data_IF_250192590573
#
_entry.id   IF_250192590573
#
_cell.length_a   1.000
_cell.length_b   1.000
_cell.length_c   1.000
_cell.angle_alpha   90.00
_cell.angle_beta   90.00
_cell.angle_gamma   90.00
#
_symmetry.space_group_name_H-M   'P 1'
#
loop_
_entity.id
_entity.type
_entity.pdbx_description
1 polymer ?
#
# COMPACT_ATOMS: atom_id res chain seq x y z
N UNK A 1 22.44 3.58 -11.63
CA UNK A 1 21.38 4.14 -12.60
C UNK A 1 20.28 3.31 -12.55
N UNK A 2 19.63 3.86 -13.13
CA UNK A 2 17.43 3.48 -13.15
C UNK A 2 17.10 3.06 -14.31
N UNK A 3 16.69 2.07 -15.02
CA UNK A 3 15.97 1.87 -16.07
C UNK A 3 14.54 2.05 -15.78
N UNK A 4 13.50 2.38 -16.53
CA UNK A 4 11.82 1.89 -16.54
C UNK A 4 11.98 1.42 -18.28
N UNK A 5 11.04 0.17 -18.27
CA UNK A 5 9.93 -0.22 -19.32
C UNK A 5 8.44 0.11 -19.25
N UNK A 6 7.80 0.85 -20.01
CA UNK A 6 6.05 0.65 -20.01
C UNK A 6 5.12 0.75 -20.78
N UNK A 7 4.31 0.08 -20.67
CA UNK A 7 3.53 -0.38 -21.62
C UNK A 7 3.02 0.54 -22.74
N UNK A 8 1.81 0.24 -23.31
CA UNK A 8 1.34 1.30 -24.37
C UNK A 8 0.63 2.55 -24.34
N UNK A 9 0.39 2.50 -22.54
CA UNK A 9 -0.66 3.02 -21.77
C UNK A 9 0.36 3.74 -20.25
N UNK A 10 1.54 3.76 -20.65
CA UNK A 10 2.72 4.75 -20.32
C UNK A 10 2.72 4.68 -18.63
N UNK A 11 2.14 2.69 -18.28
CA UNK A 11 2.19 2.19 -17.05
C UNK A 11 3.64 0.96 -16.88
N UNK A 12 4.16 1.71 -15.68
CA UNK A 12 5.66 0.89 -15.41
C UNK A 12 5.29 -0.53 -15.59
N UNK A 13 6.18 -1.13 -16.06
CA UNK A 13 6.30 -2.67 -16.12
C UNK A 13 7.24 -3.34 -15.87
N UNK A 14 8.15 -2.79 -15.62
CA UNK A 14 9.89 -2.92 -15.24
C UNK A 14 10.32 -1.57 -14.94
N UNK A 15 10.92 -2.05 -13.88
CA UNK A 15 12.20 -1.35 -13.27
C UNK A 15 13.25 -1.27 -12.66
N UNK A 16 14.73 -1.15 -13.17
CA UNK A 16 15.95 -1.23 -12.71
C UNK A 16 16.30 -0.64 -11.77
N UNK A 17 16.66 -0.76 -10.42
CA UNK A 17 17.66 -0.11 -9.71
C UNK A 17 18.66 -0.90 -8.83
N UNK A 18 20.35 -0.20 -9.65
CA UNK A 18 21.22 -1.56 -9.39
C UNK A 18 21.08 -2.75 -9.89
N UNK A 19 21.30 -3.70 -8.59
CA UNK A 19 21.33 -5.11 -9.07
C UNK A 19 19.71 -5.60 -8.38
N UNK A 20 18.34 -4.47 -8.63
CA UNK A 20 17.19 -4.82 -8.75
C UNK A 20 16.79 -4.82 -9.81
N UNK A 21 15.67 -5.62 -10.01
CA UNK A 21 14.72 -5.67 -11.60
C UNK A 21 13.36 -5.73 -10.72
N UNK A 22 12.46 -4.74 -10.75
CA UNK A 22 10.96 -5.15 -10.18
C UNK A 22 10.12 -5.26 -11.62
N UNK A 23 9.33 -5.94 -11.32
CA UNK A 23 8.49 -6.26 -12.60
C UNK A 23 6.76 -6.10 -11.87
N UNK A 24 6.02 -5.63 -12.75
CA UNK A 24 4.76 -4.93 -12.16
C UNK A 24 3.60 -5.16 -13.38
N UNK A 25 2.60 -5.53 -12.45
CA UNK A 25 1.02 -5.97 -13.59
C UNK A 25 0.49 -5.32 -13.48
N UNK A 26 -0.44 -5.24 -13.87
CA UNK A 26 -1.76 -4.59 -14.15
C UNK A 26 -3.08 -5.67 -14.21
N UNK A 27 -4.15 -5.54 -13.95
CA UNK A 27 -5.71 -6.02 -14.33
C UNK A 27 -6.14 -5.23 -14.95
N UNK A 28 -7.47 -6.27 -15.79
CA UNK A 28 -8.01 -5.25 -16.95
C UNK A 28 -9.06 -4.10 -16.58
N UNK A 29 -9.00 -3.55 -15.03
CA UNK A 29 -9.13 -1.82 -15.01
C UNK A 29 -8.23 -1.41 -14.85
N UNK A 30 -6.69 -1.89 -14.68
CA UNK A 30 -5.65 -0.67 -14.91
C UNK A 30 -4.95 -0.69 -13.73
N UNK A 31 -5.36 -1.31 -12.46
CA UNK A 31 -4.96 -1.75 -11.14
C UNK A 31 -3.92 -2.52 -10.77
N UNK A 32 -3.23 -1.70 -10.35
CA UNK A 32 -1.69 -2.57 -10.10
C UNK A 32 -2.08 -4.13 -9.45
N UNK A 33 -1.74 -5.46 -9.86
CA UNK A 33 -2.38 -6.56 -9.78
C UNK A 33 -1.40 -7.09 -9.00
N UNK A 34 0.04 -7.19 -9.34
CA UNK A 34 1.06 -7.76 -8.77
C UNK A 34 2.62 -6.89 -9.17
N UNK A 35 3.22 -7.42 -7.82
CA UNK A 35 4.43 -7.11 -8.14
C UNK A 35 5.92 -7.62 -7.63
N UNK A 36 6.73 -8.00 -8.68
CA UNK A 36 7.95 -9.01 -8.32
C UNK A 36 9.32 -8.04 -8.18
N UNK A 37 10.40 -8.19 -7.40
CA UNK A 37 11.58 -8.13 -7.41
C UNK A 37 12.53 -9.26 -7.43
N UNK A 38 13.16 -8.97 -8.38
CA UNK A 38 14.48 -10.09 -8.82
C UNK A 38 15.81 -8.95 -8.55
N UNK A 39 16.58 -9.92 -7.81
CA UNK A 39 18.42 -9.97 -7.79
C UNK A 39 18.82 -10.42 -8.75
N UNK A 40 19.51 -9.37 -9.32
CA UNK A 40 21.03 -9.75 -11.02
C UNK A 40 20.89 -11.22 -10.49
N UNK A 41 21.21 -11.65 -11.94
CA UNK A 41 21.46 -13.07 -12.17
C UNK A 41 20.22 -13.99 -12.04
N UNK A 42 18.93 -13.81 -11.63
CA UNK A 42 17.74 -14.27 -11.11
C UNK A 42 17.75 -14.56 -12.86
N UNK A 43 16.86 -16.27 -12.65
CA UNK A 43 16.44 -16.64 -14.16
C UNK A 43 16.31 -15.63 -15.07
N UNK A 44 16.24 -15.21 -16.37
CA UNK A 44 15.54 -14.31 -17.26
C UNK A 44 13.82 -14.41 -17.23
N UNK A 45 13.02 -13.07 -17.29
CA UNK A 45 11.81 -12.96 -17.37
C UNK A 45 11.42 -12.80 -18.37
N UNK A 46 10.58 -13.33 -19.01
CA UNK A 46 10.22 -13.33 -20.90
C UNK A 46 9.15 -12.19 -20.57
N UNK A 47 9.33 -11.05 -21.47
CA UNK A 47 8.00 -9.94 -21.76
C UNK A 47 6.97 -10.69 -21.47
N UNK A 48 5.85 -9.55 -20.77
CA UNK A 48 4.65 -10.28 -20.66
C UNK A 48 4.28 -11.65 -19.61
N UNK A 49 5.37 -12.02 -19.14
CA UNK A 49 5.39 -13.07 -18.34
C UNK A 49 5.13 -12.45 -16.49
N UNK A 50 4.33 -12.98 -15.98
CA UNK A 50 4.37 -12.84 -14.27
C UNK A 50 5.70 -13.81 -14.08
N UNK A 51 6.64 -12.86 -13.51
CA UNK A 51 7.74 -13.92 -12.33
C UNK A 51 7.14 -14.64 -11.59
N UNK A 52 7.32 -16.31 -10.90
CA UNK A 52 7.27 -16.94 -10.22
C UNK A 52 7.20 -16.27 -8.97
N UNK A 53 7.05 -16.59 -7.61
CA UNK A 53 7.12 -15.56 -5.91
C UNK A 53 8.06 -16.39 -5.35
N UNK A 54 8.71 -17.65 -5.82
CA UNK A 54 9.84 -18.48 -5.52
C UNK A 54 10.79 -17.76 -6.06
N UNK A 55 11.69 -17.45 -4.79
CA UNK A 55 13.34 -17.18 -5.52
C UNK A 55 12.99 -15.31 -5.95
N UNK A 56 11.78 -14.80 -5.82
CA UNK A 56 11.79 -13.26 -5.70
C UNK A 56 12.44 -12.79 -4.30
N UNK A 57 12.82 -11.24 -4.19
CA UNK A 57 13.55 -10.67 -3.22
C UNK A 57 11.92 -10.27 -2.54
N UNK A 58 11.26 -9.69 -3.50
CA UNK A 58 10.01 -9.44 -3.02
C UNK A 58 8.95 -9.74 -3.72
N UNK A 59 7.39 -10.25 -3.35
CA UNK A 59 6.33 -10.76 -4.03
C UNK A 59 5.30 -10.09 -3.27
N UNK A 60 4.50 -9.20 -3.87
CA UNK A 60 3.19 -8.75 -3.49
C UNK A 60 2.14 -9.04 -4.52
N UNK A 61 1.30 -9.26 -4.54
CA UNK A 61 -0.46 -9.74 -4.56
C UNK A 61 -1.19 -8.45 -4.10
N UNK A 62 -2.27 -7.94 -5.23
CA UNK A 62 -3.05 -7.04 -4.55
C UNK A 62 -4.56 -7.39 -5.17
N UNK A 63 -4.96 -6.67 -4.21
CA UNK A 63 -6.98 -7.58 -4.42
C UNK A 63 -7.59 -6.16 -4.37
N UNK A 64 -8.38 -5.74 -4.96
CA UNK A 64 -9.02 -4.66 -5.14
C UNK A 64 -10.31 -4.87 -4.85
N UNK A 65 -11.16 -4.29 -4.21
CA UNK A 65 -12.52 -4.44 -4.21
C UNK A 65 -13.30 -3.17 -5.29
N UNK A 66 -14.37 -3.61 -5.53
CA UNK A 66 -15.60 -3.12 -6.76
C UNK A 66 -15.39 -1.62 -6.49
N UNK A 67 -14.78 -0.91 -5.31
CA UNK A 67 -14.53 0.85 -5.19
C UNK A 67 -13.20 1.63 -5.85
N UNK A 68 -12.44 0.26 -6.47
CA UNK A 68 -11.03 0.13 -6.77
C UNK A 68 -9.97 0.94 -5.31
N UNK A 69 -10.93 0.07 -4.26
CA UNK A 69 -9.32 0.36 -2.71
C UNK A 69 -8.83 -0.99 -2.79
N UNK A 70 -7.52 -0.90 -2.36
CA UNK A 70 -7.40 -2.16 -1.97
C UNK A 70 -7.98 -3.12 -0.87
N UNK A 71 -8.09 -4.25 -0.47
CA UNK A 71 -8.79 -4.72 0.40
C UNK A 71 -7.66 -5.64 1.04
N UNK A 72 -6.95 -5.94 -0.18
CA UNK A 72 -5.45 -6.65 0.66
C UNK A 72 -3.97 -6.69 -0.32
N UNK A 73 -3.19 -6.76 0.62
CA UNK A 73 -2.06 -7.13 0.11
C UNK A 73 -1.05 -7.87 0.65
N UNK A 74 -1.03 -9.53 -0.25
CA UNK A 74 -0.28 -10.52 0.14
C UNK A 74 1.10 -10.46 -0.12
N UNK A 75 1.85 -10.03 0.66
CA UNK A 75 3.24 -10.03 0.86
C UNK A 75 3.92 -11.19 0.89
N UNK A 76 4.97 -12.03 0.10
CA UNK A 76 5.50 -13.23 0.57
C UNK A 76 6.35 -13.10 1.67
N UNK A 77 6.98 -11.99 1.58
CA UNK A 77 8.11 -11.61 3.21
C UNK A 77 7.71 -11.09 4.61
N UNK A 78 6.41 -10.20 4.47
CA UNK A 78 5.65 -9.70 5.60
C UNK A 78 4.27 -10.55 5.73
N UNK A 79 3.80 -11.14 5.45
CA UNK A 79 2.79 -11.67 5.39
C UNK A 79 1.07 -10.88 4.64
N UNK A 80 0.43 -11.62 4.53
CA UNK A 80 -0.99 -11.09 3.94
C UNK A 80 -1.25 -9.40 4.95
N UNK A 81 -1.63 -8.82 4.23
CA UNK A 81 -2.36 -7.38 5.31
C UNK A 81 -3.45 -6.55 4.83
N UNK A 82 -4.47 -6.59 5.37
CA UNK A 82 -5.81 -6.55 4.69
C UNK A 82 -5.97 -4.89 5.26
N UNK A 83 -7.10 -4.28 4.72
CA UNK A 83 -7.81 -3.15 4.65
C UNK A 83 -8.77 -2.82 4.94
N UNK A 84 -9.65 -1.88 5.68
CA UNK A 84 -11.12 -1.57 5.55
C UNK A 84 -11.39 -0.40 5.64
N UNK A 85 -12.54 -0.31 4.74
CA UNK A 85 -12.65 1.28 4.18
C UNK A 85 -14.13 1.58 5.18
N UNK A 86 -14.54 2.69 5.46
CA UNK A 86 -15.82 3.51 5.59
C UNK A 86 -16.72 3.42 3.90
N UNK A 87 -17.93 3.92 3.88
CA UNK A 87 -18.37 4.41 3.17
C UNK A 87 -17.97 5.28 1.75
N UNK A 88 -17.14 6.64 2.39
CA UNK A 88 -16.60 7.33 2.00
C UNK A 88 -15.55 7.23 0.86
N UNK A 89 -14.92 5.97 1.59
CA UNK A 89 -13.38 5.91 1.12
C UNK A 89 -12.61 5.75 1.77
N UNK A 90 -12.59 6.47 3.33
CA UNK A 90 -11.78 6.61 4.29
C UNK A 90 -10.77 4.94 4.84
N UNK A 91 -9.65 4.84 5.04
CA UNK A 91 -9.42 3.97 5.83
C UNK A 91 -9.69 3.70 7.13
N UNK A 92 -10.29 2.88 7.40
CA UNK A 92 -10.87 2.88 9.40
C UNK A 92 -10.08 1.59 9.79
N UNK A 93 -9.02 0.72 9.16
CA UNK A 93 -8.49 -0.13 9.38
C UNK A 93 -7.44 -0.83 8.58
N UNK A 94 -6.13 -1.62 9.88
CA UNK A 94 -5.47 -2.53 8.73
C UNK A 94 -4.96 -3.47 9.55
N UNK A 95 -4.74 -5.19 9.32
CA UNK A 95 -4.92 -5.70 9.61
C UNK A 95 -3.98 -6.88 9.30
N UNK A 96 -2.75 -6.88 9.63
CA UNK A 96 -1.85 -8.07 9.23
C UNK A 96 -1.79 -9.12 10.06
N UNK A 97 -0.45 -9.62 10.13
CA UNK A 97 -0.40 -11.05 11.10
C UNK A 97 0.08 -10.51 12.57
N UNK A 98 -0.81 -11.89 13.19
CA UNK A 98 -1.05 -12.18 14.45
C UNK A 98 -1.50 -10.78 15.26
N UNK A 99 -0.45 -9.99 16.16
CA UNK A 99 -1.29 -9.03 17.32
C UNK A 99 -0.83 -6.95 15.78
N UNK A 100 -0.75 -7.39 14.71
CA UNK A 100 -0.61 -5.99 14.03
C UNK A 100 -1.92 -5.53 13.68
N UNK A 101 -2.59 -4.87 14.36
CA UNK A 101 -4.00 -4.28 14.20
C UNK A 101 -4.11 -2.95 14.40
N UNK A 102 -4.29 -2.07 13.40
CA UNK A 102 -4.63 -0.76 13.55
C UNK A 102 -6.22 -0.15 13.22
N UNK A 103 -6.03 0.76 13.86
CA UNK A 103 -8.32 1.12 13.79
C UNK A 103 -8.02 2.98 13.69
N UNK A 104 -8.32 3.96 12.79
CA UNK A 104 -8.00 4.98 12.67
C UNK A 104 -9.63 5.28 12.08
N UNK A 105 -9.49 6.82 12.96
CA UNK A 105 -10.89 7.46 13.19
C UNK A 105 -10.80 8.96 12.57
N UNK A 106 -11.35 9.66 11.72
CA UNK A 106 -11.46 11.06 11.34
C UNK A 106 -12.48 12.19 12.17
N UNK A 107 -12.32 13.13 11.61
CA UNK A 107 -13.20 14.31 12.43
C UNK A 107 -14.05 14.63 11.05
N UNK A 108 -15.21 15.35 11.35
CA UNK A 108 -16.29 15.81 9.79
C UNK A 108 -14.91 16.40 8.51
N UNK A 109 -13.81 17.09 8.90
CA UNK A 109 -13.02 17.52 8.00
C UNK A 109 -12.01 16.70 7.02
N UNK A 110 -12.32 15.55 7.41
CA UNK A 110 -11.24 14.34 7.35
C UNK A 110 -9.66 14.03 7.95
N UNK A 111 -9.82 15.04 9.02
CA UNK A 111 -8.45 15.02 9.53
C UNK A 111 -8.30 13.84 10.63
N UNK A 112 -7.21 12.78 10.53
CA UNK A 112 -7.33 11.90 10.98
C UNK A 112 -7.08 11.97 12.70
N UNK A 113 -7.89 11.60 13.26
CA UNK A 113 -7.75 11.76 14.78
C UNK A 113 -6.62 10.56 15.50
N UNK A 114 -5.85 11.40 16.50
CA UNK A 114 -4.45 10.11 16.80
C UNK A 114 -5.29 9.79 17.97
N UNK A 115 -5.10 8.16 18.23
CA UNK A 115 -5.37 7.40 19.07
C UNK A 115 -4.13 7.76 20.41
N UNK A 116 -3.72 8.67 20.66
CA UNK A 116 -3.09 9.13 22.01
C UNK A 116 -4.09 8.28 23.33
N UNK A 117 -4.00 6.81 23.26
CA UNK A 117 -4.85 5.53 24.03
C UNK A 117 -4.47 4.29 24.33
N UNK A 118 -3.16 4.11 23.65
CA UNK A 118 -2.33 2.99 23.88
C UNK A 118 -1.74 2.98 24.97
N UNK A 119 -1.95 3.25 26.29
CA UNK A 119 -1.26 3.48 27.54
C UNK A 119 -1.99 4.07 28.33
N UNK A 120 -2.87 3.72 29.45
CA UNK A 120 -2.97 4.32 30.56
C UNK A 120 -4.19 5.58 31.06
N UNK A 121 -4.73 5.04 30.92
CA UNK A 121 -5.19 5.40 32.49
C UNK A 121 -6.14 7.50 32.81
N UNK A 122 -7.44 7.55 32.44
CA UNK A 122 -7.82 8.51 33.23
C UNK A 122 -7.98 10.37 32.92
N UNK A 123 -9.72 10.45 33.04
CA UNK A 123 -9.43 12.30 32.81
C UNK A 123 -9.44 12.63 31.94
N UNK A 124 -10.87 13.54 31.56
CA UNK A 124 -11.81 14.47 31.84
C UNK A 124 -11.60 15.69 31.04
N UNK A 125 -12.34 15.86 30.62
CA UNK A 125 -12.41 17.46 30.31
C UNK A 125 -11.50 18.56 29.47
N UNK A 126 -11.80 19.34 28.31
CA UNK A 126 -12.50 20.81 28.13
C UNK A 126 -11.46 21.12 26.85
N UNK A 127 -12.43 22.30 26.50
CA UNK A 127 -12.43 22.58 25.09
C UNK A 127 -11.50 23.89 25.50
N UNK A 128 -10.66 23.80 23.82
CA UNK A 128 -9.96 24.84 23.41
C UNK A 128 -8.86 24.98 22.50
N UNK A 129 -9.07 25.97 21.38
CA UNK A 129 -8.93 26.49 20.05
C UNK A 129 -7.39 26.56 20.25
N UNK A 130 -6.99 26.02 19.07
CA UNK A 130 -5.89 26.65 18.42
C UNK A 130 -5.15 25.97 16.96
N UNK A 131 -5.07 27.06 15.92
CA UNK A 131 -4.92 26.27 14.69
C UNK A 131 -3.57 25.73 14.17
N UNK A 132 -3.20 24.66 13.50
CA UNK A 132 -2.28 25.13 12.71
C UNK A 132 -2.74 24.39 10.73
N UNK A 133 -1.97 25.64 10.64
CA UNK A 133 -2.77 25.44 8.13
C UNK A 133 -1.83 24.36 8.42
N UNK A 134 -2.21 23.06 7.75
CA UNK A 134 -1.67 22.02 6.72
C UNK A 134 -2.96 21.60 6.03
N UNK A 135 -3.09 21.63 4.72
CA UNK A 135 -3.69 21.45 3.54
C UNK A 135 -3.82 19.64 3.71
N UNK A 136 -5.17 18.86 4.60
CA UNK A 136 -5.43 17.60 4.26
C UNK A 136 -5.64 17.36 2.81
N UNK A 137 -4.65 16.67 2.24
CA UNK A 137 -4.71 16.49 1.13
C UNK A 137 -5.08 14.88 1.09
N UNK A 138 -6.12 14.53 -0.08
CA UNK A 138 -6.64 13.30 -0.20
C UNK A 138 -5.76 11.94 -0.81
N UNK A 139 -4.38 12.17 0.15
CA UNK A 139 -3.47 11.24 -0.06
C UNK A 139 -3.92 9.77 -0.07
N UNK A 140 -4.36 9.15 -1.30
CA UNK A 140 -4.72 8.50 -1.52
C UNK A 140 -3.13 7.25 -1.96
N UNK A 141 -2.12 7.68 -1.34
CA UNK A 141 -0.72 6.65 -1.46
C UNK A 141 -0.72 5.77 -0.51
N UNK A 142 -1.59 4.90 -0.36
CA UNK A 142 -0.75 3.73 0.68
C UNK A 142 0.52 3.85 -0.12
N UNK A 143 1.03 4.38 1.02
CA UNK A 143 3.01 4.04 1.01
C UNK A 143 3.01 2.60 0.88
N UNK A 144 3.09 1.71 0.09
CA UNK A 144 3.69 0.57 0.11
C UNK A 144 5.20 1.28 -0.34
N UNK A 145 6.04 0.93 0.58
CA UNK A 145 7.49 1.60 0.66
C UNK A 145 8.45 0.50 -1.04
N UNK A 146 8.13 0.98 -1.74
CA UNK A 146 9.00 0.24 -2.55
C UNK A 146 10.58 0.51 -2.48
#
# INVERSE_FOLDING_TARGET
>A
MSEYERDSLHRQIMRTQGQLATYSGYDDDGLLSWQRSLASGSAPVLPGQRPARQGCVTSRDYYWNNHGEVGTIDDGLRGSVVYSYDRSGYLTGRSGQMYDHDRYYYDKAGNLLDNEGQGAGNLLDNEGQSGSDRTGGRDKFIFVCA
#
